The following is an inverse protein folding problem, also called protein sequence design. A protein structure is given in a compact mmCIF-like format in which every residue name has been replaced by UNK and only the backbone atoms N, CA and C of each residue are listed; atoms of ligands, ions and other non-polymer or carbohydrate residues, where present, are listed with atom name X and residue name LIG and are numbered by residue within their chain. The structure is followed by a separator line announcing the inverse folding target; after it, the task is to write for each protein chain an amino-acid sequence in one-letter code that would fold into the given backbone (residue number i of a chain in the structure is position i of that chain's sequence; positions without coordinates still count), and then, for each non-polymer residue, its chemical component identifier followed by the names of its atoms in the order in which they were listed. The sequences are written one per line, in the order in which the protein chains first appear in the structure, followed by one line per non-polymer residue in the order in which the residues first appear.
data_IF_667218228729
#
_entry.id   IF_667218228729
#
_cell.length_a   1.000
_cell.length_b   1.000
_cell.length_c   1.000
_cell.angle_alpha   90.00
_cell.angle_beta   90.00
_cell.angle_gamma   90.00
#
_symmetry.space_group_name_H-M   'P 1'
#
loop_
_entity.id
_entity.type
_entity.pdbx_description
1 polymer ?
#
# COMPACT_ATOMS: atom_id res chain seq x y z
N UNK A 1 -44.12 49.14 0.03
CA UNK A 1 -43.23 48.79 0.55
C UNK A 1 -43.59 47.58 1.43
N UNK A 2 -43.32 46.39 0.34
CA UNK A 2 -43.29 44.64 0.59
C UNK A 2 -41.53 44.18 1.05
N UNK A 3 -41.82 43.61 1.94
CA UNK A 3 -40.34 42.81 2.30
C UNK A 3 -40.61 41.64 1.54
N UNK A 4 -39.83 41.44 0.85
CA UNK A 4 -39.35 40.11 0.17
C UNK A 4 -39.44 38.94 0.95
N UNK A 5 -39.92 37.61 0.67
CA UNK A 5 -39.53 36.39 1.75
C UNK A 5 -38.48 36.75 1.75
N UNK A 6 -37.82 36.41 3.23
CA UNK A 6 -36.26 36.32 4.07
C UNK A 6 -35.61 34.77 3.20
N UNK A 7 -35.09 35.25 2.53
CA UNK A 7 -34.07 33.61 1.63
C UNK A 7 -33.33 33.51 2.78
N UNK A 8 -33.88 32.54 3.84
CA UNK A 8 -32.40 31.55 4.52
C UNK A 8 -31.85 31.32 3.67
N UNK A 9 -30.82 32.21 3.49
CA UNK A 9 -29.26 31.37 3.24
C UNK A 9 -28.93 30.24 3.74
N UNK A 10 -28.95 29.32 3.07
CA UNK A 10 -28.83 28.13 4.22
C UNK A 10 -27.38 28.32 4.58
N UNK A 11 -26.93 28.63 5.21
CA UNK A 11 -25.14 28.83 5.41
C UNK A 11 -24.32 27.37 5.67
N UNK A 12 -25.07 26.09 5.75
CA UNK A 12 -24.50 24.77 6.12
C UNK A 12 -24.61 23.95 5.42
N UNK A 13 -24.88 24.24 3.72
CA UNK A 13 -24.52 23.71 2.96
C UNK A 13 -23.00 23.87 2.20
N UNK A 14 -21.79 24.00 2.92
CA UNK A 14 -19.94 24.09 2.07
C UNK A 14 -19.88 22.78 1.53
N UNK A 15 -20.62 22.54 -0.14
CA UNK A 15 -20.51 21.42 -0.71
C UNK A 15 -19.16 20.96 -0.08
N UNK A 16 -18.88 19.59 0.76
CA UNK A 16 -17.41 19.05 1.08
C UNK A 16 -16.75 19.38 0.33
N UNK A 17 -15.67 19.84 -0.42
CA UNK A 17 -15.22 20.01 -1.45
C UNK A 17 -14.00 18.27 -2.04
N UNK A 18 -14.46 17.56 -1.79
CA UNK A 18 -13.49 16.35 -1.95
C UNK A 18 -11.80 16.31 -2.52
N UNK A 19 -11.30 15.34 -1.95
CA UNK A 19 -9.86 15.71 -2.93
C UNK A 19 -10.10 15.13 -3.84
N UNK A 20 -11.10 14.26 -4.17
CA UNK A 20 -10.88 12.98 -5.07
C UNK A 20 -10.99 13.27 -6.81
N UNK A 21 -11.88 14.48 -6.81
CA UNK A 21 -11.68 14.85 -8.27
C UNK A 21 -9.81 15.12 -9.04
N UNK A 22 -9.73 16.00 -7.86
CA UNK A 22 -8.54 16.93 -8.31
C UNK A 22 -7.56 15.92 -8.19
N UNK A 23 -7.60 14.22 -7.41
CA UNK A 23 -6.13 13.21 -7.56
C UNK A 23 -6.58 12.49 -8.76
N UNK A 24 -7.37 12.67 -9.61
CA UNK A 24 -7.98 12.08 -10.59
C UNK A 24 -7.43 12.45 -11.86
N UNK A 25 -8.01 14.35 -11.83
CA UNK A 25 -7.13 14.84 -12.68
C UNK A 25 -5.58 15.17 -12.69
N UNK A 26 -5.06 14.99 -11.67
CA UNK A 26 -3.38 15.15 -11.17
C UNK A 26 -2.76 13.64 -12.10
N UNK A 27 -3.64 12.19 -11.67
CA UNK A 27 -3.59 11.23 -12.70
C UNK A 27 -3.18 11.14 -13.97
N UNK A 28 -4.72 11.78 -14.55
CA UNK A 28 -4.76 11.80 -16.43
C UNK A 28 -3.92 13.24 -16.70
N UNK A 29 -3.56 14.29 -15.56
CA UNK A 29 -2.15 14.86 -16.32
C UNK A 29 -0.84 14.15 -16.12
N UNK A 30 -0.95 12.93 -16.18
CA UNK A 30 0.44 12.51 -15.63
C UNK A 30 1.39 12.52 -14.84
N UNK A 31 0.75 13.35 -13.39
CA UNK A 31 1.41 13.27 -12.10
C UNK A 31 1.45 12.12 -11.25
N UNK A 32 2.92 11.50 -10.94
CA UNK A 32 3.01 11.04 -9.85
C UNK A 32 2.21 10.96 -8.19
N UNK A 33 1.34 10.07 -7.82
CA UNK A 33 0.70 9.99 -6.60
C UNK A 33 1.22 8.97 -5.94
N UNK A 34 1.22 9.42 -4.95
CA UNK A 34 1.70 8.74 -3.32
C UNK A 34 0.75 9.08 -2.65
N UNK A 35 -0.02 8.03 -1.66
CA UNK A 35 -0.77 8.00 -0.85
C UNK A 35 -0.24 6.77 0.45
N UNK A 36 0.14 7.12 1.16
CA UNK A 36 0.93 6.71 2.74
C UNK A 36 -0.13 6.85 3.68
N UNK A 37 0.05 6.05 4.40
CA UNK A 37 -1.01 5.84 5.91
C UNK A 37 -0.26 5.11 6.99
N UNK A 38 -0.41 5.77 8.36
CA UNK A 38 -0.10 4.47 9.17
C UNK A 38 -1.02 3.41 9.62
N UNK A 39 -0.92 2.36 9.72
CA UNK A 39 -1.91 1.55 10.10
C UNK A 39 -2.42 1.41 11.58
N UNK A 40 -1.83 1.99 11.68
CA UNK A 40 -2.64 2.10 13.66
C UNK A 40 -3.45 3.61 13.53
N UNK A 41 -3.27 4.36 12.68
CA UNK A 41 -4.26 5.61 12.32
C UNK A 41 -5.67 5.07 12.57
N UNK A 42 -6.46 5.35 13.44
CA UNK A 42 -7.86 5.44 13.55
C UNK A 42 -8.63 6.31 12.95
N UNK A 43 -8.18 7.80 12.94
CA UNK A 43 -9.19 8.43 12.04
C UNK A 43 -9.28 8.43 10.89
N UNK A 44 -8.01 8.70 10.06
CA UNK A 44 -7.40 8.32 8.63
C UNK A 44 -7.10 6.66 8.29
N UNK A 45 -8.17 6.24 9.06
CA UNK A 45 -7.51 4.52 8.70
C UNK A 45 -7.19 3.89 7.26
N UNK A 46 -6.22 3.11 7.51
CA UNK A 46 -5.50 2.37 5.88
C UNK A 46 -6.68 1.65 5.23
N UNK A 47 -8.17 1.14 5.85
CA UNK A 47 -9.12 0.37 5.51
C UNK A 47 -9.80 1.74 4.38
N UNK A 48 -10.17 3.15 4.83
CA UNK A 48 -10.68 3.43 4.11
C UNK A 48 -10.18 4.36 3.06
N UNK A 49 -8.34 4.74 3.19
CA UNK A 49 -7.46 4.84 2.16
C UNK A 49 -7.38 3.40 1.12
N UNK A 50 -7.24 3.10 1.58
CA UNK A 50 -7.34 1.68 0.56
C UNK A 50 -8.69 1.26 -0.90
N UNK A 51 -10.25 1.78 -0.12
CA UNK A 51 -11.16 1.52 -0.64
C UNK A 51 -11.43 2.83 -1.64
N UNK A 52 -10.85 3.87 -1.10
CA UNK A 52 -11.23 4.95 -1.99
C UNK A 52 -9.96 5.16 -2.82
N UNK A 53 -9.08 4.52 -3.06
CA UNK A 53 -8.00 4.36 -4.25
C UNK A 53 -8.24 3.34 -5.21
N UNK A 54 -9.15 2.32 -4.49
CA UNK A 54 -9.55 1.34 -5.65
C UNK A 54 -10.79 2.08 -6.06
N UNK A 55 -11.64 2.87 -5.80
CA UNK A 55 -12.67 3.32 -6.05
C UNK A 55 -12.74 4.49 -7.41
N UNK A 56 -11.11 5.29 -7.01
CA UNK A 56 -10.90 6.29 -7.92
C UNK A 56 -10.57 5.84 -9.45
N UNK A 57 -11.54 7.20 -10.20
CA UNK A 57 -11.46 6.73 -11.35
C UNK A 57 -10.62 7.68 -12.31
N UNK A 58 -9.94 6.69 -12.99
CA UNK A 58 -8.58 7.31 -13.87
C UNK A 58 -8.32 6.75 -14.48
N UNK A 59 -7.60 6.15 -15.52
CA UNK A 59 -7.23 6.05 -16.58
C UNK A 59 -6.65 4.01 -16.32
N UNK A 60 -5.76 4.11 -15.03
CA UNK A 60 -5.53 2.97 -15.00
C UNK A 60 -6.16 2.16 -13.46
N UNK A 61 -7.48 2.53 -13.42
CA UNK A 61 -8.09 2.49 -12.19
C UNK A 61 -8.26 0.42 -12.03
N UNK A 62 -8.06 0.12 -13.51
CA UNK A 62 -8.32 -1.60 -13.60
C UNK A 62 -7.09 -2.12 -13.66
N UNK A 63 -5.96 -1.70 -13.69
CA UNK A 63 -4.92 -1.97 -13.59
C UNK A 63 -4.24 -1.58 -12.29
N UNK A 64 -4.41 -1.30 -11.37
CA UNK A 64 -4.57 -0.66 -10.20
C UNK A 64 -5.16 -1.81 -8.90
N UNK A 65 -6.41 -2.05 -9.90
CA UNK A 65 -7.56 -3.32 -8.96
C UNK A 65 -7.07 -4.57 -9.08
N UNK A 66 -6.39 -4.76 -10.35
CA UNK A 66 -5.40 -5.89 -10.71
C UNK A 66 -4.44 -6.27 -9.55
N UNK A 67 -3.66 -5.38 -9.21
CA UNK A 67 -2.66 -5.55 -8.05
C UNK A 67 -3.05 -6.29 -7.09
N UNK A 68 -2.31 -7.02 -6.08
CA UNK A 68 -2.61 -7.11 -5.13
C UNK A 68 -1.88 -6.63 -4.11
N UNK A 69 -1.85 -6.50 -2.89
CA UNK A 69 -1.59 -6.06 -2.03
C UNK A 69 0.01 -6.28 -2.06
N UNK A 70 1.10 -6.12 -1.47
CA UNK A 70 2.34 -6.50 -1.79
C UNK A 70 3.20 -6.32 -0.23
N UNK A 71 3.87 -6.89 0.66
CA UNK A 71 4.75 -6.39 1.72
C UNK A 71 5.84 -5.96 1.18
N UNK A 72 6.21 -4.54 1.67
CA UNK A 72 7.33 -4.01 1.00
C UNK A 72 8.37 -3.80 3.08
N UNK A 73 9.76 -3.98 2.58
CA UNK A 73 10.65 -4.03 3.65
C UNK A 73 11.51 -2.82 3.78
N UNK A 74 12.39 -2.55 4.53
CA UNK A 74 13.36 -1.84 4.80
C UNK A 74 14.46 -2.32 6.24
N UNK A 75 15.78 -2.53 5.08
CA UNK A 75 16.69 -3.00 5.83
C UNK A 75 16.29 -4.71 6.23
N UNK A 76 15.48 -5.06 5.77
CA UNK A 76 15.32 -6.79 5.78
C UNK A 76 13.88 -6.77 6.97
N UNK A 77 13.57 -5.77 7.54
CA UNK A 77 12.28 -5.46 8.55
C UNK A 77 11.03 -5.40 7.65
N UNK A 78 10.16 -5.95 7.93
CA UNK A 78 9.15 -5.55 7.38
C UNK A 78 7.90 -4.23 7.98
N UNK A 79 8.16 -3.25 6.80
CA UNK A 79 7.81 -2.07 6.84
C UNK A 79 6.25 -1.44 6.26
N UNK A 80 5.19 -2.65 5.95
CA UNK A 80 4.39 -2.30 5.45
C UNK A 80 3.67 -3.13 4.28
N UNK A 81 2.39 -2.93 3.58
CA UNK A 81 1.87 -3.59 2.34
C UNK A 81 1.62 -2.11 1.57
N UNK A 82 1.96 -1.95 0.09
CA UNK A 82 1.88 -1.49 -0.71
C UNK A 82 1.06 -2.17 -1.83
N UNK A 83 0.59 -1.20 -3.20
CA UNK A 83 0.34 -1.27 -4.55
C UNK A 83 0.45 -0.37 -4.92
N UNK A 84 1.00 -0.52 -6.55
CA UNK A 84 1.07 0.49 -7.26
C UNK A 84 0.81 0.12 -8.80
N UNK A 85 0.10 0.66 -9.29
CA UNK A 85 -0.02 0.68 -10.56
C UNK A 85 -0.07 2.22 -11.33
N UNK A 86 0.83 2.01 -12.42
CA UNK A 86 1.14 3.04 -13.25
C UNK A 86 1.51 4.31 -12.66
N UNK A 87 1.06 5.51 -12.22
CA UNK A 87 1.31 6.60 -11.80
C UNK A 87 0.75 6.87 -9.71
N UNK A 88 -0.25 5.89 -9.71
CA UNK A 88 -0.98 5.62 -8.12
C UNK A 88 0.39 4.75 -7.26
N UNK A 89 0.30 5.14 -6.21
CA UNK A 89 1.03 4.29 -5.13
C UNK A 89 0.05 4.53 -4.10
N UNK A 90 0.21 3.46 -3.30
CA UNK A 90 -0.64 3.05 -2.08
C UNK A 90 0.43 2.40 -1.12
N UNK A 91 0.70 2.67 0.10
CA UNK A 91 1.66 1.99 1.05
C UNK A 91 1.33 2.19 2.50
N UNK A 92 0.96 1.35 3.13
CA UNK A 92 1.07 1.67 5.46
C UNK A 92 1.98 1.46 5.37
N UNK A 93 2.39 2.17 6.45
CA UNK A 93 3.36 1.91 7.02
C UNK A 93 3.41 1.32 8.71
N UNK A 94 3.76 -0.18 8.75
CA UNK A 94 3.49 -0.94 9.81
C UNK A 94 4.20 -0.04 10.97
N UNK A 95 2.83 0.01 12.33
CA UNK A 95 3.06 0.04 13.86
C UNK A 95 2.99 1.50 13.81
N UNK A 96 2.47 2.51 12.71
CA UNK A 96 2.57 3.74 12.64
C UNK A 96 1.71 4.52 12.77
N UNK A 97 1.17 5.82 13.37
CA UNK A 97 -0.26 6.21 13.64
C UNK A 97 -0.65 7.03 12.45
N UNK A 98 -1.08 8.25 13.35
CA UNK A 98 -1.40 9.32 11.92
C UNK A 98 -0.43 10.04 11.72
N UNK A 99 0.87 10.60 12.30
CA UNK A 99 2.04 10.73 12.23
C UNK A 99 3.12 10.22 11.31
N UNK A 100 2.65 9.29 10.50
CA UNK A 100 3.66 8.40 10.34
C UNK A 100 5.62 8.67 10.40
N UNK A 101 5.98 9.90 9.98
CA UNK A 101 6.97 10.31 9.72
C UNK A 101 7.96 10.57 11.44
N UNK A 102 6.78 11.04 12.63
CA UNK A 102 7.33 10.71 13.86
C UNK A 102 7.15 9.75 14.65
N UNK A 103 6.03 8.26 14.39
CA UNK A 103 6.16 7.23 14.80
C UNK A 103 7.42 6.00 14.29
N UNK A 104 7.44 6.39 12.78
CA UNK A 104 8.24 5.16 12.07
C UNK A 104 9.14 6.42 11.21
N UNK A 105 10.38 7.18 11.73
CA UNK A 105 11.13 8.07 10.91
C UNK A 105 12.35 7.34 9.79
N UNK A 106 12.61 6.15 10.25
CA UNK A 106 13.44 5.11 9.32
C UNK A 106 12.26 5.22 8.07
N UNK A 107 11.47 3.98 8.18
CA UNK A 107 10.39 3.94 7.44
C UNK A 107 9.60 4.53 6.53
N UNK A 108 9.86 5.70 6.83
CA UNK A 108 9.04 7.05 6.35
C UNK A 108 9.93 7.85 5.32
N UNK A 109 11.29 7.57 5.64
CA UNK A 109 12.36 8.31 5.05
C UNK A 109 12.51 7.46 3.92
N UNK A 110 13.03 6.18 4.16
CA UNK A 110 13.10 5.33 3.08
C UNK A 110 11.83 5.04 2.16
N UNK A 111 10.68 4.93 2.35
CA UNK A 111 9.24 5.12 1.31
C UNK A 111 9.27 6.11 0.57
N UNK A 112 9.69 7.40 0.63
CA UNK A 112 9.73 8.90 0.28
C UNK A 112 11.06 8.78 -0.62
N UNK A 113 12.04 8.49 -0.31
CA UNK A 113 13.23 8.44 -1.10
C UNK A 113 13.38 7.68 -2.06
N UNK A 114 12.76 6.31 -1.86
CA UNK A 114 11.92 4.96 -3.16
C UNK A 114 11.40 5.93 -4.25
N UNK A 115 10.19 6.06 -3.38
CA UNK A 115 9.53 7.24 -3.90
C UNK A 115 9.33 8.49 -5.24
N UNK A 116 10.13 9.01 -4.82
CA UNK A 116 11.11 10.16 -5.28
C UNK A 116 12.02 9.76 -6.75
N UNK A 117 13.02 8.64 -6.12
CA UNK A 117 13.84 8.03 -7.16
C UNK A 117 12.66 7.31 -8.12
N UNK A 118 11.60 6.84 -8.35
CA UNK A 118 10.36 6.17 -8.89
C UNK A 118 10.67 4.83 -8.54
N UNK A 119 11.78 4.52 -7.76
CA UNK A 119 11.32 2.93 -7.55
C UNK A 119 10.54 2.09 -7.22
N UNK A 120 10.58 0.97 -7.09
CA UNK A 120 9.47 0.03 -6.20
C UNK A 120 9.54 -0.27 -5.05
N UNK A 121 8.65 -0.27 -3.87
CA UNK A 121 8.54 -0.47 -2.57
C UNK A 121 8.66 -2.11 -2.75
N UNK A 122 9.71 -2.73 -3.04
CA UNK A 122 9.80 -4.19 -3.01
C UNK A 122 9.92 -4.46 -1.83
N UNK A 123 9.95 -6.39 -1.57
CA UNK A 123 10.57 -6.70 -0.73
C UNK A 123 12.08 -6.98 -1.02
N UNK A 124 12.97 -6.08 -0.21
CA UNK A 124 14.60 -6.79 -0.16
C UNK A 124 14.31 -8.23 0.31
N UNK A 125 14.41 -9.48 -0.77
CA UNK A 125 15.37 -10.45 -0.81
C UNK A 125 16.64 -10.66 -0.08
N UNK A 126 16.83 -10.81 0.78
CA UNK A 126 18.47 -10.78 0.94
C UNK A 126 19.01 -12.09 -0.57
N UNK A 127 18.88 -11.40 -1.48
CA UNK A 127 19.41 -12.21 -2.55
C UNK A 127 21.29 -12.26 -1.84
N UNK A 128 21.33 -13.32 -0.87
CA UNK A 128 22.77 -14.26 -0.98
C UNK A 128 22.98 -14.25 -2.24
N UNK A 129 23.86 -13.72 -2.89
CA UNK A 129 24.55 -14.07 -3.77
C UNK A 129 25.30 -14.74 -3.59
N UNK A 130 25.01 -16.07 -3.42
CA UNK A 130 25.91 -17.08 -3.29
C UNK A 130 27.49 -16.25 -3.90
N UNK A 131 28.91 -15.81 -2.64
CA UNK A 131 29.48 -15.61 -3.29
C UNK A 131 30.02 -17.10 -3.70
N UNK A 132 30.06 -17.22 -5.28
CA UNK A 132 30.44 -18.29 -6.09
C UNK A 132 31.89 -18.10 -6.31
N UNK A 133 32.41 -19.10 -4.59
CA UNK A 133 33.74 -19.47 -4.95
C UNK A 133 33.98 -19.80 -6.57
N UNK A 134 34.65 -19.56 -6.66
CA UNK A 134 35.02 -20.63 -8.30
C UNK A 134 35.95 -21.90 -7.60
N UNK A 135 35.10 -22.49 -7.84
CA UNK A 135 35.51 -23.75 -7.67
C UNK A 135 36.55 -24.42 -9.26
N UNK A 136 37.38 -24.47 -9.42
CA UNK A 136 38.23 -25.01 -10.55
C UNK A 136 37.79 -25.99 -11.24
N UNK A 137 37.08 -26.88 -10.15
CA UNK A 137 37.52 -28.46 -10.46
C UNK A 137 35.55 -29.27 -10.62
N UNK A 138 34.87 -28.40 -10.35
CA UNK A 138 33.10 -28.93 -10.07
C UNK A 138 32.77 -28.78 -12.00
N UNK A 139 32.18 -29.97 -12.45
CA UNK A 139 31.55 -29.90 -13.94
C UNK A 139 30.35 -29.66 -13.39
N UNK A 140 29.48 -28.47 -14.70
CA UNK A 140 27.97 -28.18 -14.54
C UNK A 140 27.10 -29.19 -15.06
N UNK A 141 26.34 -30.34 -14.05
CA UNK A 141 25.54 -30.82 -14.16
C UNK A 141 24.47 -30.72 -13.10
N UNK A 142 23.65 -29.92 -13.15
CA UNK A 142 22.32 -29.77 -12.46
C UNK A 142 22.40 -28.88 -11.38
N UNK A 143 21.95 -27.73 -12.01
CA UNK A 143 21.77 -26.40 -10.80
C UNK A 143 19.75 -26.53 -11.11
N UNK A 144 19.49 -26.88 -10.11
CA UNK A 144 17.60 -26.89 -10.03
C UNK A 144 17.53 -25.25 -9.50
N UNK A 145 16.85 -24.78 -10.06
CA UNK A 145 16.65 -23.28 -10.06
C UNK A 145 14.84 -23.57 -9.60
N UNK A 146 14.54 -23.25 -8.55
CA UNK A 146 13.46 -23.46 -7.95
C UNK A 146 12.95 -22.24 -8.18
N UNK A 147 12.16 -21.83 -8.87
CA UNK A 147 11.64 -20.37 -9.30
C UNK A 147 10.16 -20.70 -8.23
N UNK A 148 10.41 -20.73 -7.17
CA UNK A 148 8.20 -20.86 -6.25
C UNK A 148 8.39 -19.46 -6.05
N UNK A 149 7.91 -18.49 -6.74
CA UNK A 149 6.86 -17.73 -6.16
C UNK A 149 5.79 -18.13 -5.02
N UNK A 150 6.21 -17.18 -3.61
CA UNK A 150 5.49 -18.00 -2.27
C UNK A 150 4.37 -16.58 -2.38
N UNK A 151 3.33 -16.90 -3.27
CA UNK A 151 2.20 -16.30 -3.26
C UNK A 151 1.42 -17.04 -1.96
N UNK A 152 1.62 -16.22 -0.65
CA UNK A 152 0.88 -16.43 0.31
C UNK A 152 -0.04 -15.88 0.21
N UNK A 153 -1.00 -16.93 0.06
CA UNK A 153 -2.44 -16.67 0.82
C UNK A 153 -2.87 -16.37 2.28
N UNK A 154 -2.28 -15.35 2.42
CA UNK A 154 -3.23 -15.00 3.54
C UNK A 154 -4.58 -15.25 4.18
N UNK A 155 -4.78 -16.54 5.17
CA UNK A 155 -5.76 -17.21 5.42
C UNK A 155 -6.09 -16.16 6.31
N UNK A 156 -7.26 -14.76 6.77
CA UNK A 156 -7.39 -13.65 7.66
C UNK A 156 -8.58 -15.38 8.52
N UNK A 157 -8.21 -15.54 9.23
CA UNK A 157 -8.82 -16.62 10.40
C UNK A 157 -8.98 -15.41 11.96
N UNK A 158 -10.43 -14.63 11.82
CA UNK A 158 -10.72 -14.08 13.00
C UNK A 158 -10.25 -14.74 14.85
N UNK A 159 -9.49 -14.28 15.60
CA UNK A 159 -8.72 -14.88 16.55
C UNK A 159 -9.61 -15.07 18.15
N UNK A 160 -11.27 -15.05 17.31
CA UNK A 160 -12.30 -15.43 18.35
C UNK A 160 -13.10 -16.83 18.72
N UNK A 161 -12.98 -17.24 17.54
CA UNK A 161 -13.10 -18.99 17.75
C UNK A 161 -12.59 -19.55 18.76
N UNK A 162 -13.08 -20.17 20.04
CA UNK A 162 -12.22 -20.54 20.70
C UNK A 162 -12.11 -21.90 20.30
N UNK A 163 -11.79 -23.11 20.72
CA UNK A 163 -11.14 -24.52 20.20
C UNK A 163 -12.61 -25.36 20.21
N UNK A 164 -13.31 -25.65 18.94
CA UNK A 164 -14.38 -26.59 18.99
C UNK A 164 -13.47 -27.70 18.81
N UNK A 165 -13.61 -28.64 20.25
CA UNK A 165 -12.94 -30.19 20.06
C UNK A 165 -13.78 -31.22 18.70
N UNK A 166 -12.44 -31.74 17.99
CA UNK A 166 -12.66 -32.50 17.16
C UNK A 166 -12.10 -33.69 17.94
N UNK A 167 -13.74 -34.82 17.94
CA UNK A 167 -13.26 -35.83 18.50
C UNK A 167 -13.46 -36.77 17.48
N UNK A 168 -12.32 -37.89 17.25
CA UNK A 168 -12.02 -39.01 16.00
C UNK A 168 -13.30 -39.39 15.77
N UNK A 169 -13.78 -40.34 14.34
CA UNK A 169 -14.02 -41.16 13.77
C UNK A 169 -13.17 -41.21 12.46
#
# INVERSE_FOLDING_TARGET
MGLGPCRVANSTAQPVNTSYPYVSALLERGIFVLLYVGDYDWICNWVGSERWTLALEWSGQKEFQAQALRAWTVDGEAAGVTRKAGRLTFATVKGAGHMVPFDKPKQSLALINRWIAKEDLRFETVVFLPTFARDPNISPRNVFLFLGNAIGKYDYRPCWMGPSSRSLI
#
